data_IF_798661652087
#
_entry.id   IF_798661652087
#
_cell.length_a   1.000
_cell.length_b   1.000
_cell.length_c   1.000
_cell.angle_alpha   90.00
_cell.angle_beta   90.00
_cell.angle_gamma   90.00
#
_symmetry.space_group_name_H-M   'P 1'
#
loop_
_entity.id
_entity.type
_entity.pdbx_description
1 polymer ?
#
# COMPACT_ATOMS: atom_id res chain seq x y z
N UNK A 1 -31.91 10.31 6.98
CA UNK A 1 -30.89 9.43 6.16
C UNK A 1 -29.80 9.59 6.87
N UNK A 2 -29.23 11.04 6.88
CA UNK A 2 -27.72 11.40 7.65
C UNK A 2 -27.88 10.96 8.77
N UNK A 3 -28.63 10.75 9.81
CA UNK A 3 -28.21 9.79 10.84
C UNK A 3 -27.60 8.39 10.77
N UNK A 4 -28.51 7.94 9.84
CA UNK A 4 -27.73 6.26 9.81
C UNK A 4 -26.43 6.39 8.80
N UNK A 5 -26.18 7.25 8.42
CA UNK A 5 -24.76 7.26 7.78
C UNK A 5 -23.73 7.69 9.05
N UNK A 6 -23.63 8.35 9.36
CA UNK A 6 -22.98 9.19 10.97
C UNK A 6 -22.89 8.02 11.62
N UNK A 7 -24.09 7.09 12.12
CA UNK A 7 -24.09 6.09 12.86
C UNK A 7 -22.85 4.89 12.15
N UNK A 8 -23.39 4.97 10.91
CA UNK A 8 -22.77 3.66 10.33
C UNK A 8 -21.07 4.11 10.26
N UNK A 9 -20.40 4.83 10.22
CA UNK A 9 -19.30 5.71 10.14
C UNK A 9 -18.44 5.87 11.61
N UNK A 10 -19.32 6.03 12.56
CA UNK A 10 -19.13 5.76 14.11
C UNK A 10 -18.74 4.11 13.99
N UNK A 11 -19.58 3.26 13.73
CA UNK A 11 -19.60 1.87 13.73
C UNK A 11 -18.30 1.21 13.11
N UNK A 12 -17.85 1.78 12.06
CA UNK A 12 -16.74 1.52 11.23
C UNK A 12 -15.30 2.03 12.19
N UNK A 13 -15.34 3.30 12.54
CA UNK A 13 -14.60 3.25 13.32
C UNK A 13 -14.08 2.12 14.71
N UNK A 14 -15.31 2.36 15.50
CA UNK A 14 -14.93 1.63 16.17
C UNK A 14 -14.31 0.06 15.99
N UNK A 15 -14.89 -0.58 15.29
CA UNK A 15 -14.54 -1.93 14.58
C UNK A 15 -13.02 -2.06 14.33
N UNK A 16 -12.21 -1.03 13.51
CA UNK A 16 -11.13 -1.10 13.27
C UNK A 16 -10.40 -0.71 14.14
N UNK A 17 -10.50 0.05 15.75
CA UNK A 17 -9.46 0.35 17.08
C UNK A 17 -8.76 -0.74 16.84
N UNK A 18 -9.26 -2.02 17.34
CA UNK A 18 -8.79 -3.72 18.02
C UNK A 18 -7.37 -3.61 17.03
N UNK A 19 -7.55 -3.58 15.67
CA UNK A 19 -6.85 -3.83 14.57
C UNK A 19 -5.40 -2.32 14.51
N UNK A 20 -5.71 -1.65 15.09
CA UNK A 20 -4.62 -0.48 15.74
C UNK A 20 -4.21 -0.74 16.31
N UNK A 21 -4.57 -1.45 18.09
CA UNK A 21 -3.96 -1.85 18.93
C UNK A 21 -3.14 -2.94 19.09
N UNK A 22 -3.41 -3.89 17.54
CA UNK A 22 -3.13 -5.01 17.53
C UNK A 22 -3.86 -6.16 18.60
N UNK A 23 -4.70 -6.03 18.88
CA UNK A 23 -5.97 -6.95 19.47
C UNK A 23 -6.55 -7.92 18.91
N UNK A 24 -6.67 -9.04 19.31
CA UNK A 24 -7.19 -10.44 18.45
C UNK A 24 -7.04 -10.28 17.00
N UNK A 25 -5.97 -10.91 16.33
CA UNK A 25 -5.69 -10.86 15.37
C UNK A 25 -6.72 -10.99 14.20
N UNK A 26 -7.13 -12.68 14.59
CA UNK A 26 -8.30 -13.10 13.75
C UNK A 26 -9.74 -11.77 13.87
N UNK A 27 -10.17 -11.55 14.97
CA UNK A 27 -11.12 -11.11 15.32
C UNK A 27 -10.57 -9.80 14.58
N UNK A 28 -9.98 -8.77 14.77
CA UNK A 28 -9.76 -7.77 14.35
C UNK A 28 -9.27 -7.70 12.66
N UNK A 29 -8.50 -8.56 12.09
CA UNK A 29 -8.86 -8.54 10.78
C UNK A 29 -10.39 -8.69 10.07
N UNK A 30 -10.45 -9.76 10.34
CA UNK A 30 -12.29 -9.60 9.37
C UNK A 30 -12.95 -8.29 10.27
N UNK A 31 -13.22 -7.44 11.35
CA UNK A 31 -13.43 -6.36 11.89
C UNK A 31 -13.02 -5.37 10.51
N UNK A 32 -11.60 -5.32 10.49
CA UNK A 32 -11.37 -4.27 9.50
C UNK A 32 -11.35 -4.91 8.00
N UNK A 33 -11.62 -6.01 7.47
CA UNK A 33 -12.02 -6.22 6.24
C UNK A 33 -13.04 -6.06 6.15
N UNK A 34 -14.48 -5.96 7.15
CA UNK A 34 -15.78 -5.91 6.66
C UNK A 34 -15.51 -4.23 6.72
N UNK A 35 -15.03 -3.44 7.36
CA UNK A 35 -14.86 -1.69 7.10
C UNK A 35 -14.56 -1.36 5.69
N UNK A 36 -13.02 -1.76 5.77
CA UNK A 36 -12.50 -1.44 4.18
C UNK A 36 -13.31 -1.89 2.96
N UNK A 37 -14.42 -3.02 3.03
CA UNK A 37 -15.03 -3.39 1.90
C UNK A 37 -16.00 -2.56 1.96
N UNK A 38 -16.58 -2.33 3.27
CA UNK A 38 -17.75 -1.18 3.42
C UNK A 38 -17.69 0.19 2.71
N UNK A 39 -16.48 0.76 3.17
CA UNK A 39 -16.16 1.70 2.66
C UNK A 39 -15.55 1.85 1.16
N UNK A 40 -14.77 0.92 0.63
CA UNK A 40 -14.67 0.97 -0.66
C UNK A 40 -16.01 0.53 -1.87
N UNK A 41 -16.48 0.11 -1.18
CA UNK A 41 -18.03 -0.06 -2.43
C UNK A 41 -19.12 0.54 -1.88
N UNK A 42 -19.21 1.44 -1.09
CA UNK A 42 -20.28 2.67 -0.67
C UNK A 42 -19.87 4.33 -0.49
N UNK A 43 -18.74 4.59 -0.28
CA UNK A 43 -18.34 5.43 -0.75
C UNK A 43 -18.34 6.15 -1.70
N UNK A 44 -18.37 7.66 -2.30
CA UNK A 44 -18.07 8.24 -3.33
C UNK A 44 -16.56 8.94 -3.33
N UNK A 45 -16.12 8.76 -4.50
CA UNK A 45 -14.36 8.96 -4.30
C UNK A 45 -13.50 7.82 -4.31
N UNK A 46 -14.02 6.66 -4.39
CA UNK A 46 -13.08 5.84 -4.38
C UNK A 46 -11.98 5.66 -5.23
N UNK A 47 -10.76 5.83 -4.58
CA UNK A 47 -9.07 5.46 -4.78
C UNK A 47 -8.42 4.13 -4.90
N UNK A 48 -7.50 4.29 -5.64
CA UNK A 48 -6.89 2.73 -6.04
C UNK A 48 -6.24 2.13 -4.58
N UNK A 49 -6.12 3.12 -4.02
CA UNK A 49 -5.97 3.02 -2.54
C UNK A 49 -6.97 1.97 -1.09
N UNK A 50 -8.10 2.14 -2.09
CA UNK A 50 -9.02 1.58 -1.00
C UNK A 50 -9.09 0.29 -1.57
N UNK A 51 -9.53 -0.11 -2.67
CA UNK A 51 -9.17 -1.29 -3.38
C UNK A 51 -8.02 -2.11 -3.10
N UNK A 52 -7.01 -1.75 -3.12
CA UNK A 52 -5.39 -1.82 -2.58
C UNK A 52 -5.85 -2.59 -0.97
N UNK A 53 -6.23 -1.81 -0.23
CA UNK A 53 -6.37 -2.18 1.09
C UNK A 53 -7.25 -3.29 1.46
N UNK A 54 -8.95 -3.07 0.66
CA UNK A 54 -9.13 -4.90 0.73
C UNK A 54 -8.44 -6.21 0.37
N UNK A 55 -7.49 -5.81 -0.39
CA UNK A 55 -6.82 -6.83 -1.23
C UNK A 55 -5.77 -7.57 -0.07
N UNK A 56 -5.22 -6.06 0.54
CA UNK A 56 -4.24 -6.55 1.40
C UNK A 56 -4.76 -7.49 2.92
N UNK A 57 -6.09 -6.51 3.28
CA UNK A 57 -6.50 -6.97 4.41
C UNK A 57 -7.17 -8.60 4.43
N UNK A 58 -7.68 -8.48 2.81
CA UNK A 58 -7.94 -9.78 2.81
C UNK A 58 -7.10 -10.69 2.61
N UNK A 59 -5.58 -10.58 2.52
CA UNK A 59 -4.86 -11.65 2.33
C UNK A 59 -4.66 -11.74 4.37
N UNK A 60 -4.47 -10.66 4.57
CA UNK A 60 -4.06 -11.25 5.63
C UNK A 60 -5.18 -11.39 7.19
N UNK A 61 -6.35 -10.97 6.77
CA UNK A 61 -7.16 -12.11 7.61
C UNK A 61 -7.30 -13.22 7.24
N UNK A 62 -7.11 -14.01 6.23
CA UNK A 62 -6.94 -15.27 5.98
C UNK A 62 -5.85 -16.00 6.61
N UNK A 63 -4.39 -15.03 6.84
CA UNK A 63 -3.55 -15.18 7.20
C UNK A 63 -3.46 -15.52 8.80
N UNK A 64 -4.20 -14.43 9.66
CA UNK A 64 -4.73 -14.48 11.15
C UNK A 64 -5.65 -15.12 11.61
N UNK A 65 -6.87 -16.07 10.51
CA UNK A 65 -7.72 -16.58 11.46
C UNK A 65 -8.04 -17.47 12.50
N UNK A 66 -6.11 -18.34 12.27
CA UNK A 66 -6.37 -18.77 12.98
C UNK A 66 -5.51 -18.50 14.33
N UNK A 67 -4.89 -17.61 14.33
CA UNK A 67 -4.60 -16.57 15.44
C UNK A 67 -4.93 -15.53 16.56
N UNK A 68 -5.33 -16.83 17.57
CA UNK A 68 -6.21 -16.41 18.93
C UNK A 68 -5.09 -15.51 19.68
N UNK A 69 -4.30 -15.44 19.81
CA UNK A 69 -3.49 -14.49 20.76
C UNK A 69 -4.28 -13.19 20.70
N UNK A 70 -4.17 -12.73 22.21
CA UNK A 70 -4.70 -11.43 22.86
C UNK A 70 -4.34 -10.25 22.31
N UNK A 71 -2.75 -10.43 22.01
CA UNK A 71 -1.88 -8.96 21.48
C UNK A 71 -0.99 -9.23 20.26
N UNK A 72 -1.01 -8.49 19.56
CA UNK A 72 0.39 -9.28 18.18
C UNK A 72 1.83 -8.54 19.32
N UNK A 73 1.81 -7.80 20.06
CA UNK A 73 2.80 -7.21 20.42
C UNK A 73 3.92 -8.04 21.53
N UNK A 74 2.90 -9.56 22.30
CA UNK A 74 3.63 -10.28 22.74
C UNK A 74 4.25 -11.35 21.73
N UNK A 75 5.61 -11.28 21.68
CA UNK A 75 6.20 -12.73 21.09
C UNK A 75 6.15 -13.86 21.41
N UNK A 76 4.87 -14.40 21.19
CA UNK A 76 5.32 -15.90 22.14
C UNK A 76 5.92 -16.33 20.95
N UNK A 77 7.02 -17.44 21.77
CA UNK A 77 7.88 -18.48 20.82
C UNK A 77 6.84 -19.75 20.79
N UNK A 78 6.44 -20.15 20.00
CA UNK A 78 5.66 -21.71 19.69
C UNK A 78 6.30 -22.53 19.06
N UNK A 79 6.79 -23.90 19.26
CA UNK A 79 7.18 -24.77 18.35
C UNK A 79 6.02 -25.25 17.04
N UNK A 80 5.89 -24.31 16.66
CA UNK A 80 4.94 -24.60 15.59
C UNK A 80 5.41 -25.61 14.91
N UNK A 81 5.26 -26.70 13.56
CA UNK A 81 5.28 -27.54 13.27
C UNK A 81 5.73 -26.86 11.71
N UNK A 82 7.20 -27.37 11.17
CA UNK A 82 6.81 -26.52 9.66
C UNK A 82 6.25 -26.28 8.66
N UNK A 83 5.26 -27.51 8.45
CA UNK A 83 4.58 -27.43 7.16
C UNK A 83 3.04 -26.45 7.65
N UNK A 84 2.81 -26.24 8.56
CA UNK A 84 2.07 -25.03 9.03
C UNK A 84 2.53 -23.00 8.46
N UNK A 85 3.24 -23.47 8.37
CA UNK A 85 4.43 -22.23 7.74
C UNK A 85 4.30 -21.99 6.21
N UNK A 86 3.98 -23.01 5.48
CA UNK A 86 3.78 -22.83 4.21
C UNK A 86 2.75 -22.34 3.66
N UNK A 87 1.05 -22.15 4.04
CA UNK A 87 0.38 -21.63 3.56
C UNK A 87 0.12 -20.06 4.07
N UNK A 88 1.15 -19.64 5.20
CA UNK A 88 1.15 -18.33 5.77
C UNK A 88 2.40 -17.29 4.67
N UNK A 89 3.39 -18.24 4.06
CA UNK A 89 4.53 -17.78 3.84
C UNK A 89 4.04 -17.41 2.23
N UNK A 90 3.11 -18.39 1.58
CA UNK A 90 2.35 -18.62 0.20
C UNK A 90 1.63 -17.19 0.09
N UNK A 91 0.45 -16.84 1.31
CA UNK A 91 -0.11 -15.41 1.25
C UNK A 91 0.62 -14.23 1.31
N UNK A 92 2.14 -14.38 2.23
CA UNK A 92 3.03 -13.23 2.53
C UNK A 92 3.44 -13.28 1.12
N UNK A 93 3.60 -14.01 0.27
CA UNK A 93 4.28 -13.95 -1.00
C UNK A 93 3.25 -13.12 -1.95
N UNK A 94 2.28 -13.83 -2.09
CA UNK A 94 0.90 -12.52 -2.55
C UNK A 94 0.56 -11.29 -1.93
N UNK A 95 0.89 -10.72 -1.09
CA UNK A 95 1.05 -9.71 -0.43
C UNK A 95 2.08 -8.63 -1.39
N UNK A 96 3.52 -9.41 -1.54
CA UNK A 96 4.42 -8.77 -2.04
C UNK A 96 4.47 -8.56 -3.25
N UNK A 97 3.37 -9.40 -3.99
CA UNK A 97 2.92 -9.74 -5.26
C UNK A 97 1.69 -8.49 -5.39
N UNK A 98 1.12 -8.39 -4.73
CA UNK A 98 -0.20 -7.58 -4.70
C UNK A 98 0.61 -6.06 -4.94
N UNK A 99 1.50 -6.06 -3.95
CA UNK A 99 2.03 -4.34 -3.42
C UNK A 99 2.99 -4.34 -4.64
N UNK A 100 3.52 -4.74 -5.33
CA UNK A 100 4.44 -4.56 -6.58
C UNK A 100 3.56 -4.68 -7.79
N UNK A 101 2.97 -5.56 -7.86
CA UNK A 101 1.82 -5.19 -8.88
C UNK A 101 1.36 -3.93 -9.27
N UNK A 102 0.83 -3.15 -7.94
CA UNK A 102 -0.40 -1.71 -8.18
C UNK A 102 0.66 -0.84 -9.00
N UNK A 103 2.24 -0.63 -8.30
CA UNK A 103 2.91 0.03 -8.82
C UNK A 103 3.49 -0.55 -10.45
N UNK A 104 3.33 -1.79 -10.67
CA UNK A 104 4.06 -2.21 -12.01
C UNK A 104 2.65 -1.91 -13.19
N UNK A 105 1.40 -2.03 -12.88
CA UNK A 105 0.09 -1.65 -13.48
C UNK A 105 -0.13 0.07 -13.47
N UNK A 106 0.17 0.75 -12.33
CA UNK A 106 0.32 2.15 -12.48
C UNK A 106 1.06 2.54 -13.66
N UNK A 107 2.51 2.13 -13.49
CA UNK A 107 3.57 2.40 -14.36
C UNK A 107 3.11 2.57 -15.70
N UNK A 108 2.63 1.02 -16.25
CA UNK A 108 2.09 0.93 -17.84
C UNK A 108 1.13 1.67 -18.36
N UNK A 109 0.22 1.71 -17.12
CA UNK A 109 -0.72 1.76 -17.58
C UNK A 109 -0.65 3.52 -18.04
N UNK A 110 0.06 4.46 -17.25
CA UNK A 110 0.46 5.38 -17.93
C UNK A 110 1.15 5.38 -18.53
N UNK A 111 2.24 4.78 -19.16
CA UNK A 111 3.01 4.81 -20.32
C UNK A 111 2.61 4.25 -21.30
N UNK A 112 1.07 3.62 -21.54
CA UNK A 112 0.52 3.54 -22.55
C UNK A 112 -0.60 4.55 -23.26
N UNK A 113 -0.91 5.63 -21.82
CA UNK A 113 -1.47 6.60 -22.10
C UNK A 113 -1.10 8.31 -23.09
N UNK A 114 -1.58 8.61 -24.03
CA UNK A 114 -0.90 9.54 -24.59
C UNK A 114 -0.66 10.87 -24.30
N UNK A 115 -1.26 11.13 -23.10
CA UNK A 115 -1.11 12.60 -22.18
C UNK A 115 0.17 12.23 -21.28
N UNK A 116 0.57 11.09 -20.93
CA UNK A 116 1.52 10.67 -20.36
C UNK A 116 2.84 10.46 -20.95
N UNK A 117 2.32 9.83 -22.53
CA UNK A 117 3.18 9.41 -23.33
C UNK A 117 4.28 10.95 -23.73
N UNK A 118 3.46 12.36 -23.87
CA UNK A 118 4.03 13.69 -24.67
C UNK A 118 4.91 14.13 -23.36
N UNK A 119 4.78 13.88 -22.02
CA UNK A 119 5.52 14.66 -20.87
C UNK A 119 4.80 15.64 -20.28
N UNK A 120 3.41 15.80 -20.44
CA UNK A 120 2.52 16.63 -19.93
C UNK A 120 1.82 16.48 -19.08
N UNK A 121 1.66 15.24 -18.74
CA UNK A 121 0.50 14.77 -18.09
C UNK A 121 0.39 15.54 -16.27
N UNK A 122 1.68 15.90 -16.13
CA UNK A 122 1.49 16.55 -14.73
C UNK A 122 1.20 18.38 -14.36
N UNK A 123 1.40 18.17 -15.55
CA UNK A 123 0.64 20.04 -15.74
C UNK A 123 -1.19 19.74 -15.82
N UNK A 124 -1.35 19.05 -16.64
CA UNK A 124 -2.77 18.44 -16.81
C UNK A 124 -3.39 18.38 -15.28
N UNK A 125 -2.84 17.54 -14.89
CA UNK A 125 -3.49 16.96 -13.32
C UNK A 125 -3.39 17.85 -12.19
N UNK A 126 -2.61 18.56 -12.42
CA UNK A 126 -2.65 20.07 -11.18
C UNK A 126 -3.80 20.67 -11.54
N UNK A 127 -4.36 21.05 -12.62
CA UNK A 127 -5.15 21.83 -12.70
C UNK A 127 -6.60 20.89 -12.71
N UNK A 128 -6.78 19.75 -12.64
CA UNK A 128 -7.75 18.84 -12.46
C UNK A 128 -8.86 19.80 -11.62
N UNK A 129 -9.64 20.21 -11.09
CA UNK A 129 -10.56 20.54 -10.25
C UNK A 129 -11.58 19.20 -9.41
N UNK A 130 -10.85 18.09 -9.37
CA UNK A 130 -11.47 16.54 -9.02
C UNK A 130 -10.17 16.39 -7.86
N UNK A 131 -9.09 17.02 -7.99
CA UNK A 131 -8.20 17.31 -6.66
C UNK A 131 -8.20 18.66 -6.16
N UNK A 132 -7.74 18.56 -4.75
CA UNK A 132 -8.17 19.01 -3.81
C UNK A 132 -7.46 19.81 -3.34
N UNK A 133 -6.38 20.36 -4.56
CA UNK A 133 -4.82 21.37 -4.36
C UNK A 133 -5.60 22.55 -4.40
N UNK A 134 -4.71 23.63 -3.00
CA UNK A 134 -4.86 24.97 -2.60
C UNK A 134 -4.21 25.51 -3.78
N UNK A 135 -5.07 27.10 -3.91
CA UNK A 135 -4.95 27.79 -5.23
C UNK A 135 -3.70 28.43 -5.46
N UNK A 136 -3.06 28.42 -4.34
CA UNK A 136 -1.54 29.02 -3.85
C UNK A 136 -0.65 27.73 -4.29
N UNK A 137 -1.08 26.86 -3.93
CA UNK A 137 -0.03 25.66 -4.50
C UNK A 137 -0.12 25.33 -5.98
N UNK A 138 -1.23 25.40 -6.22
CA UNK A 138 -1.51 24.98 -7.39
C UNK A 138 -0.79 26.36 -8.69
N UNK A 139 -0.71 27.59 -8.21
CA UNK A 139 0.11 28.74 -9.19
C UNK A 139 1.36 28.24 -9.03
N UNK A 140 2.01 27.74 -7.61
CA UNK A 140 3.16 27.59 -8.03
C UNK A 140 3.68 26.20 -8.33
N UNK A 141 2.48 25.16 -8.79
CA UNK A 141 3.61 23.84 -9.15
C UNK A 141 3.04 24.17 -10.36
N UNK A 142 2.07 24.82 -11.74
CA UNK A 142 1.94 25.30 -12.78
C UNK A 142 3.15 26.44 -13.17
N UNK A 143 3.86 27.02 -12.35
CA UNK A 143 4.86 28.07 -12.61
C UNK A 143 5.73 27.15 -12.76
N UNK A 144 6.51 26.21 -12.17
CA UNK A 144 7.28 25.27 -12.23
C UNK A 144 7.24 24.36 -13.96
N UNK A 145 6.17 23.27 -13.66
CA UNK A 145 5.57 23.02 -14.59
C UNK A 145 5.29 23.53 -16.18
N UNK A 146 5.26 24.71 -16.65
CA UNK A 146 5.38 25.47 -17.77
C UNK A 146 6.62 25.21 -18.60
N UNK A 147 7.97 24.86 -17.69
CA UNK A 147 9.10 24.55 -18.40
C UNK A 147 9.15 23.40 -19.24
N UNK A 148 8.89 22.75 -20.22
CA UNK A 148 8.64 21.80 -20.61
C UNK A 148 9.65 20.49 -20.25
N UNK A 149 10.53 20.87 -20.10
CA UNK A 149 11.90 20.05 -19.81
C UNK A 149 11.44 19.36 -18.44
N UNK A 150 10.74 20.55 -17.13
CA UNK A 150 10.71 20.00 -15.72
C UNK A 150 9.06 19.47 -16.03
N UNK A 151 8.49 19.43 -16.77
CA UNK A 151 7.01 18.71 -16.98
C UNK A 151 7.45 17.11 -17.79
N UNK A 152 8.25 17.36 -18.70
CA UNK A 152 8.75 15.87 -19.32
C UNK A 152 9.75 15.53 -18.03
N UNK A 153 10.12 15.65 -17.31
CA UNK A 153 11.26 14.86 -16.51
C UNK A 153 9.97 14.27 -15.62
N UNK A 154 9.13 15.21 -14.51
CA UNK A 154 8.22 14.82 -13.70
C UNK A 154 7.67 14.04 -14.49
N UNK A 155 6.52 14.41 -15.10
CA UNK A 155 5.95 12.65 -16.06
C UNK A 155 5.92 11.84 -16.35
N UNK A 156 7.79 11.71 -16.89
CA UNK A 156 8.33 10.50 -17.13
C UNK A 156 9.20 9.59 -15.56
N UNK A 157 10.09 11.11 -15.20
CA UNK A 157 9.96 10.52 -13.61
C UNK A 157 9.28 9.91 -12.78
N UNK A 158 8.43 9.88 -12.70
CA UNK A 158 7.04 9.13 -11.94
C UNK A 158 6.94 7.66 -12.60
N UNK A 159 6.62 7.52 -13.52
CA UNK A 159 6.47 6.62 -14.38
C UNK A 159 7.76 5.36 -13.63
N UNK A 160 8.63 6.03 -14.27
CA UNK A 160 10.28 5.40 -13.65
C UNK A 160 9.78 4.82 -12.30
N UNK A 161 9.77 5.86 -11.40
CA UNK A 161 9.87 5.69 -10.21
C UNK A 161 9.03 4.44 -9.44
N UNK A 162 7.69 4.56 -10.25
CA UNK A 162 6.87 3.48 -10.06
C UNK A 162 7.38 1.94 -10.49
N UNK A 163 7.92 1.60 -11.51
CA UNK A 163 8.68 0.71 -11.95
C UNK A 163 9.76 -0.11 -11.30
N UNK A 164 10.76 1.14 -10.60
CA UNK A 164 11.92 1.35 -9.64
C UNK A 164 11.11 0.60 -8.18
N UNK A 165 10.19 0.82 -7.79
CA UNK A 165 9.76 0.43 -6.52
C UNK A 165 8.96 -0.86 -6.83
N UNK A 166 8.12 -0.92 -7.72
CA UNK A 166 7.55 -2.17 -8.13
C UNK A 166 8.99 -3.38 -8.62
N UNK A 167 9.42 -3.48 -8.85
CA UNK A 167 10.91 -4.68 -8.86
C UNK A 167 11.81 -4.42 -7.70
N UNK A 168 11.94 -3.10 -6.94
CA UNK A 168 12.90 -3.40 -5.69
C UNK A 168 12.26 -3.83 -4.39
N UNK A 169 10.33 -4.03 -4.89
CA UNK A 169 9.62 -5.05 -3.84
C UNK A 169 10.01 -6.14 -3.64
N UNK A 170 10.48 -6.52 -5.14
CA UNK A 170 10.02 -8.42 -5.21
C UNK A 170 11.97 -8.21 -5.29
N UNK A 171 12.71 -7.76 -5.80
CA UNK A 171 14.19 -8.10 -5.78
C UNK A 171 15.41 -7.43 -4.66
N UNK A 172 15.46 -6.45 -3.74
CA UNK A 172 15.92 -5.92 -3.47
C UNK A 172 16.40 -6.92 -2.16
N UNK A 173 17.54 -7.83 -2.50
CA UNK A 173 17.88 -8.10 -1.11
C UNK A 173 18.79 -7.55 -0.61
N UNK A 174 19.64 -6.52 -0.55
CA UNK A 174 20.05 -5.55 0.36
C UNK A 174 18.98 -4.61 0.81
N UNK A 175 19.36 -4.70 2.46
CA UNK A 175 18.04 -4.55 3.09
C UNK A 175 18.46 -2.59 3.61
N UNK A 176 19.58 -2.27 3.09
CA UNK A 176 19.37 -0.95 3.18
C UNK A 176 18.70 0.01 1.77
N UNK A 177 19.00 -0.62 0.87
CA UNK A 177 18.77 -0.50 -0.73
C UNK A 177 16.65 -0.69 -0.52
N UNK A 178 16.00 -1.91 0.07
CA UNK A 178 14.95 -1.82 0.61
C UNK A 178 14.39 -0.69 1.48
N UNK A 179 15.23 -0.33 2.13
CA UNK A 179 14.33 0.72 3.25
C UNK A 179 14.13 2.17 2.15
N UNK A 180 15.75 2.40 1.64
CA UNK A 180 15.65 3.79 0.91
C UNK A 180 14.65 3.59 0.13
N UNK A 181 14.25 2.99 -0.91
CA UNK A 181 13.12 2.69 -1.56
C UNK A 181 11.75 2.66 -1.11
N UNK A 182 11.55 2.03 0.28
CA UNK A 182 10.53 2.25 0.70
C UNK A 182 10.49 3.92 1.52
N UNK A 183 11.03 4.47 1.98
CA UNK A 183 11.36 5.69 1.91
C UNK A 183 10.78 6.75 1.17
N UNK A 184 11.51 6.44 -0.10
CA UNK A 184 11.52 7.14 -1.54
C UNK A 184 9.99 7.16 -1.37
N UNK A 185 9.37 5.88 -1.65
CA UNK A 185 7.99 5.50 -2.03
C UNK A 185 6.75 6.14 -1.02
N UNK A 186 7.11 6.27 0.09
CA UNK A 186 6.64 6.80 1.16
C UNK A 186 6.57 8.28 1.00
N UNK A 187 7.61 8.85 0.71
CA UNK A 187 7.30 10.54 0.57
C UNK A 187 7.14 10.72 -1.37
N UNK A 188 7.67 9.82 -2.04
CA UNK A 188 6.48 10.09 -3.06
C UNK A 188 4.78 9.98 -3.13
N UNK A 189 4.37 9.54 -2.64
CA UNK A 189 2.76 9.36 -1.88
C UNK A 189 2.75 10.72 -1.03
N UNK A 190 3.63 11.01 -0.19
CA UNK A 190 3.25 12.22 0.24
C UNK A 190 3.24 13.10 -0.45
N UNK A 191 3.92 13.85 -1.50
CA UNK A 191 4.00 14.53 -2.55
C UNK A 191 2.32 14.45 -3.04
N UNK A 192 2.20 13.51 -3.60
CA UNK A 192 0.91 12.79 -3.84
C UNK A 192 -0.25 13.60 -3.41
N UNK A 193 -0.82 13.26 -1.98
CA UNK A 193 -1.37 13.77 -1.19
C UNK A 193 -1.26 15.68 -0.95
N UNK A 194 -0.20 16.07 -1.21
CA UNK A 194 -0.07 17.53 -0.47
C UNK A 194 -0.57 18.06 -2.21
N UNK A 195 -0.16 17.81 -3.13
CA UNK A 195 -0.54 18.21 -4.94
C UNK A 195 -1.97 17.69 -4.77
N UNK A 196 -2.29 16.09 -4.74
CA UNK A 196 -3.57 15.94 -5.05
C UNK A 196 -4.97 16.20 -4.19
N UNK A 197 -4.41 16.50 -3.01
CA UNK A 197 -5.05 15.98 -1.72
C UNK A 197 -5.50 14.33 -1.57
N UNK A 198 -5.10 13.82 -1.80
CA UNK A 198 -4.93 12.43 -1.86
C UNK A 198 -4.78 11.58 -0.30
N UNK A 199 -4.89 12.19 0.75
CA UNK A 199 -4.48 11.95 1.74
C UNK A 199 -5.08 10.69 2.42
N UNK A 200 -6.31 9.73 1.92
CA UNK A 200 -6.64 8.27 1.83
C UNK A 200 -5.63 7.57 1.41
N UNK A 201 -5.58 8.02 -0.09
CA UNK A 201 -4.33 6.98 -0.64
C UNK A 201 -3.09 6.79 -0.05
N UNK A 202 -2.41 8.24 0.24
CA UNK A 202 -1.08 8.11 0.82
C UNK A 202 -0.84 7.19 2.28
N UNK A 203 -1.82 7.12 3.13
CA UNK A 203 -2.38 6.38 4.35
C UNK A 203 -2.29 4.98 3.46
N UNK A 204 -3.08 4.70 3.13
CA UNK A 204 -3.17 3.03 2.21
C UNK A 204 -1.92 2.64 1.97
N UNK A 205 -1.36 3.55 0.77
CA UNK A 205 0.13 3.22 0.78
C UNK A 205 1.08 3.26 1.37
N UNK A 206 1.38 4.20 2.05
CA UNK A 206 2.45 3.75 3.62
C UNK A 206 1.87 2.99 4.58
N UNK A 207 0.56 2.16 4.41
CA UNK A 207 0.34 0.79 5.14
C UNK A 207 0.99 -0.08 4.66
N UNK A 208 0.68 -0.11 3.02
CA UNK A 208 1.24 -1.10 1.99
C UNK A 208 2.61 -1.40 1.99
N UNK A 209 3.47 -0.59 2.26
CA UNK A 209 5.02 -0.12 2.15
C UNK A 209 5.51 -0.61 3.32
N UNK A 210 4.76 0.02 4.72
CA UNK A 210 5.54 -0.49 5.79
C UNK A 210 5.21 -2.40 6.34
N UNK A 211 4.02 -2.93 5.40
CA UNK A 211 4.00 -4.29 5.46
C UNK A 211 5.15 -4.92 5.21
N UNK A 212 5.63 -4.69 3.66
CA UNK A 212 6.70 -5.46 2.77
C UNK A 212 7.95 -4.73 3.10
N UNK A 213 8.31 -3.58 4.30
CA UNK A 213 9.46 -2.97 4.89
C UNK A 213 10.13 -4.40 6.05
N UNK A 214 8.75 -4.90 6.73
CA UNK A 214 9.08 -5.71 8.12
C UNK A 214 9.84 -6.97 7.61
N UNK A 215 9.80 -7.75 6.69
CA UNK A 215 10.42 -8.96 6.53
C UNK A 215 10.89 -9.25 5.21
N UNK A 216 12.32 -9.17 4.48
CA UNK A 216 12.47 -9.74 3.39
C UNK A 216 11.75 -10.79 2.79
N UNK A 217 11.01 -10.88 1.68
CA UNK A 217 10.83 -12.12 0.90
C UNK A 217 11.57 -13.23 0.58
N UNK A 218 12.96 -12.92 0.55
CA UNK A 218 13.81 -14.05 -0.13
C UNK A 218 14.08 -14.76 1.60
N UNK A 219 14.25 -13.88 2.33
CA UNK A 219 14.22 -14.57 3.83
C UNK A 219 13.31 -15.43 4.18
N UNK A 220 12.27 -15.27 3.76
CA UNK A 220 10.74 -16.60 4.07
C UNK A 220 10.95 -16.96 3.23
N UNK A 221 11.33 -17.45 1.81
CA UNK A 221 11.48 -18.12 1.09
C UNK A 221 12.81 -19.23 1.20
N UNK A 222 14.12 -18.43 1.96
CA UNK A 222 14.91 -19.47 2.30
C UNK A 222 14.91 -20.22 3.11
N UNK A 223 14.19 -19.53 4.44
CA UNK A 223 14.18 -19.55 5.98
C UNK A 223 13.46 -21.13 5.74
N UNK A 224 12.20 -21.60 5.24
CA UNK A 224 11.55 -22.92 5.26
C UNK A 224 12.73 -23.95 4.23
N UNK A 225 13.28 -23.59 3.86
CA UNK A 225 14.31 -24.54 3.06
C UNK A 225 15.78 -25.21 3.80
N UNK A 226 16.38 -24.10 4.78
CA UNK A 226 17.90 -24.42 5.53
C UNK A 226 17.45 -24.78 6.58
N UNK A 227 16.28 -25.25 7.59
CA UNK A 227 16.60 -26.09 8.86
C UNK A 227 16.19 -27.67 8.44
N UNK A 228 16.47 -27.81 6.78
CA UNK A 228 16.38 -29.46 7.00
C UNK A 228 17.77 -29.82 6.84
N UNK A 229 18.86 -29.11 6.87
CA UNK A 229 19.89 -29.59 7.07
C UNK A 229 20.68 -30.03 7.95
N UNK A 230 20.12 -29.39 9.40
CA UNK A 230 21.00 -29.50 10.55
C UNK A 230 19.95 -31.05 11.67
N UNK A 231 19.49 -31.67 10.98
CA UNK A 231 19.07 -32.96 11.84
C UNK A 231 19.40 -34.37 10.67
N UNK A 232 20.95 -33.95 10.36
CA UNK A 232 21.33 -35.50 9.43
C UNK A 232 22.42 -35.62 10.97
#
# INVERSE_FOLDING_TARGET
MQNNLEGARIILLIITVPAIFGLLPAVSSLLHLYAAFSVSNNTLGIEGGDQLIVNLITLLAISSICDYRLTTWLTIKQNIPRLRYIPINILYCFIYIQVSYVYFEAAIAKAVNPIWGDGTALWYWVQNDGFGISADAERLFLNILSMPIVSAITTWGTILLELLFSFSILAAKNQLLRYTMVACAINFHFIIAIIMGLTTFFISMTGALLLVASTPLYLKIKNPLQEETHLV
#
